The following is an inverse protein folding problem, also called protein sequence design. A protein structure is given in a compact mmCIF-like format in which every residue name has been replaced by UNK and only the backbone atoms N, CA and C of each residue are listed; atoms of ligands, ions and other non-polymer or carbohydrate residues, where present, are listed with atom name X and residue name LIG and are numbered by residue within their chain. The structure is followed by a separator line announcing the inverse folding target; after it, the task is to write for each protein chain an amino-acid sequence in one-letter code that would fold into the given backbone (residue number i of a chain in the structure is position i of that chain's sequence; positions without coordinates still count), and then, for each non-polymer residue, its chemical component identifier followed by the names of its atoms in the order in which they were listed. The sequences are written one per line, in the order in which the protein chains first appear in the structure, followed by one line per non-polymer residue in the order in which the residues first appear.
data_IF_584450884423
#
_entry.id   IF_584450884423
#
_cell.length_a   1.000
_cell.length_b   1.000
_cell.length_c   1.000
_cell.angle_alpha   90.00
_cell.angle_beta   90.00
_cell.angle_gamma   90.00
#
_symmetry.space_group_name_H-M   'P 1'
#
loop_
_entity.id
_entity.type
_entity.pdbx_description
1 polymer ?
#
# COMPACT_ATOMS: atom_id res chain seq x y z
N UNK A 1 -11.03 -26.35 -11.05
CA UNK A 1 -11.79 -26.19 -9.67
C UNK A 1 -13.01 -25.37 -9.70
N UNK A 2 -13.84 -25.25 -9.58
CA UNK A 2 -15.48 -24.31 -9.41
C UNK A 2 -14.58 -22.65 -8.70
N UNK A 3 -15.01 -21.57 -9.50
CA UNK A 3 -14.73 -20.25 -8.91
C UNK A 3 -15.23 -20.29 -6.96
N UNK A 4 -16.30 -20.63 -6.90
CA UNK A 4 -17.02 -20.96 -5.53
C UNK A 4 -15.60 -21.73 -4.52
N UNK A 5 -15.80 -22.72 -4.83
CA UNK A 5 -14.43 -23.60 -3.99
C UNK A 5 -13.43 -23.10 -3.76
N UNK A 6 -12.73 -22.05 -4.70
CA UNK A 6 -11.21 -21.78 -4.37
C UNK A 6 -11.52 -20.48 -3.68
N UNK A 7 -12.85 -19.32 -3.30
CA UNK A 7 -13.27 -18.68 -2.92
C UNK A 7 -13.26 -18.87 -1.59
N UNK A 8 -14.28 -19.82 -1.35
CA UNK A 8 -14.27 -20.62 0.21
C UNK A 8 -12.75 -21.41 0.43
N UNK A 9 -12.40 -22.00 -0.10
CA UNK A 9 -10.92 -22.00 0.57
C UNK A 9 -9.47 -21.16 0.71
N UNK A 10 -9.79 -19.64 -0.02
CA UNK A 10 -9.26 -18.81 0.00
C UNK A 10 -9.65 -17.51 1.41
N UNK A 11 -10.92 -18.19 2.24
CA UNK A 11 -11.59 -17.87 3.17
C UNK A 11 -12.06 -16.07 3.03
N UNK A 12 -12.35 -15.92 1.42
CA UNK A 12 -12.51 -14.57 1.25
C UNK A 12 -14.12 -14.41 0.64
N UNK A 13 -14.73 -13.69 0.26
CA UNK A 13 -16.36 -13.30 -0.14
C UNK A 13 -16.11 -13.27 -1.92
N UNK A 14 -17.28 -13.39 -2.37
CA UNK A 14 -16.82 -13.26 -3.99
C UNK A 14 -17.12 -12.02 -4.16
N UNK A 15 -17.79 -11.22 -3.57
CA UNK A 15 -17.48 -9.63 -3.69
C UNK A 15 -15.73 -9.49 -3.61
N UNK A 16 -14.84 -9.46 -2.83
CA UNK A 16 -14.04 -9.28 -2.96
C UNK A 16 -13.26 -10.04 -3.61
N UNK A 17 -13.42 -11.62 -4.18
CA UNK A 17 -12.70 -12.09 -6.08
C UNK A 17 -12.85 -11.20 -6.90
N UNK A 18 -14.15 -10.33 -6.98
CA UNK A 18 -14.77 -10.17 -8.37
C UNK A 18 -14.38 -8.56 -7.81
N UNK A 19 -13.80 -7.74 -6.79
CA UNK A 19 -13.17 -6.64 -6.61
C UNK A 19 -11.76 -7.01 -7.15
N UNK A 20 -10.82 -7.94 -6.64
CA UNK A 20 -9.58 -8.15 -7.43
C UNK A 20 -9.51 -8.79 -8.73
N UNK A 21 -10.37 -9.16 -9.18
CA UNK A 21 -10.32 -9.52 -10.64
C UNK A 21 -10.15 -8.19 -11.53
N UNK A 22 -11.35 -7.12 -11.09
CA UNK A 22 -11.52 -5.85 -11.62
C UNK A 22 -9.81 -5.43 -11.76
N UNK A 23 -9.80 -5.23 -10.68
CA UNK A 23 -7.99 -4.93 -10.44
C UNK A 23 -6.97 -5.20 -10.77
N UNK A 24 -6.99 -6.73 -10.81
CA UNK A 24 -5.51 -7.25 -10.76
C UNK A 24 -5.63 -8.75 -12.20
N UNK A 25 -6.76 -8.80 -12.46
CA UNK A 25 -7.34 -9.52 -13.41
C UNK A 25 -6.58 -10.04 -14.66
N UNK A 26 -6.25 -8.98 -15.07
CA UNK A 26 -5.19 -8.94 -16.44
C UNK A 26 -3.74 -8.61 -15.93
N UNK A 27 -3.46 -8.77 -15.03
CA UNK A 27 -1.65 -8.91 -14.49
C UNK A 27 -0.83 -9.71 -14.88
N UNK A 28 -0.42 -10.09 -15.07
CA UNK A 28 0.83 -11.54 -14.96
C UNK A 28 1.56 -11.55 -13.36
N UNK A 29 1.76 -12.47 -12.65
CA UNK A 29 2.29 -12.75 -11.49
C UNK A 29 3.41 -12.06 -11.01
N UNK A 30 4.30 -11.68 -12.53
CA UNK A 30 5.42 -10.92 -12.01
C UNK A 30 5.01 -9.46 -12.10
N UNK A 31 4.19 -8.46 -12.72
CA UNK A 31 4.14 -7.31 -12.65
C UNK A 31 3.25 -7.33 -11.24
N UNK A 32 2.15 -8.47 -10.89
CA UNK A 32 1.65 -8.35 -9.30
C UNK A 32 2.61 -8.41 -8.25
N UNK A 33 4.09 -9.00 -8.34
CA UNK A 33 5.20 -8.53 -7.63
C UNK A 33 5.85 -7.79 -7.13
N UNK A 34 6.13 -6.99 -8.29
CA UNK A 34 6.76 -5.95 -8.90
C UNK A 34 5.49 -4.74 -8.23
N UNK A 35 4.73 -4.80 -8.16
CA UNK A 35 3.41 -3.90 -7.69
C UNK A 35 3.77 -3.69 -6.16
N UNK A 36 3.91 -5.23 -5.81
CA UNK A 36 3.87 -5.02 -4.02
C UNK A 36 4.72 -4.65 -3.83
N UNK A 37 5.95 -4.77 -4.67
CA UNK A 37 7.23 -4.22 -3.78
C UNK A 37 7.07 -2.84 -3.73
N UNK A 38 6.73 -2.42 -4.77
CA UNK A 38 6.70 -0.94 -5.24
C UNK A 38 5.86 -0.39 -4.03
N UNK A 39 4.83 -0.64 -3.71
CA UNK A 39 3.70 -0.86 -2.93
C UNK A 39 4.19 -0.10 -1.21
N UNK A 40 5.50 -1.18 -1.09
CA UNK A 40 5.79 -1.49 0.00
C UNK A 40 6.83 -0.66 0.49
N UNK A 41 8.01 0.20 -1.06
CA UNK A 41 8.29 0.79 -0.60
C UNK A 41 8.29 2.53 -0.73
N UNK A 42 7.10 2.52 -1.10
CA UNK A 42 6.24 3.58 -1.19
C UNK A 42 5.67 4.31 0.08
N UNK A 43 5.23 3.33 0.80
CA UNK A 43 5.10 3.02 2.10
C UNK A 43 6.20 3.86 3.47
N UNK A 44 7.56 2.69 2.80
CA UNK A 44 8.15 3.15 3.57
C UNK A 44 8.89 4.44 3.42
N UNK A 45 9.00 5.50 1.94
CA UNK A 45 9.22 6.36 1.87
C UNK A 45 8.55 7.75 2.10
N UNK A 46 7.23 7.20 2.32
CA UNK A 46 5.93 8.43 3.11
C UNK A 46 6.45 8.41 4.33
N UNK A 47 6.62 7.04 5.04
CA UNK A 47 7.10 7.05 6.34
C UNK A 47 7.98 8.27 6.97
N UNK A 48 9.34 7.69 5.86
CA UNK A 48 10.66 8.62 6.48
C UNK A 48 10.39 10.61 5.73
N UNK A 49 9.56 10.58 4.61
CA UNK A 49 9.29 12.26 4.70
C UNK A 49 8.11 12.12 5.09
N UNK A 50 7.43 11.59 5.94
CA UNK A 50 6.69 12.07 7.03
C UNK A 50 7.52 12.61 8.65
N UNK A 51 8.71 11.98 8.75
CA UNK A 51 9.45 11.91 10.19
C UNK A 51 9.99 12.90 9.87
N UNK A 52 10.92 12.94 8.75
CA UNK A 52 11.48 14.41 7.77
C UNK A 52 11.11 15.58 8.21
N UNK A 53 9.72 15.56 7.76
CA UNK A 53 9.12 16.75 7.44
C UNK A 53 8.74 17.04 9.30
N UNK A 54 8.19 16.10 9.70
CA UNK A 54 8.25 16.94 11.63
C UNK A 54 9.31 17.22 12.01
N UNK A 55 10.65 16.57 11.98
CA UNK A 55 11.64 17.05 12.75
C UNK A 55 12.16 18.73 11.41
N UNK A 56 12.00 18.57 10.74
CA UNK A 56 12.09 20.12 9.82
C UNK A 56 11.19 21.00 10.52
N UNK A 57 10.06 20.36 10.77
CA UNK A 57 9.24 21.69 11.31
C UNK A 57 9.71 21.98 12.88
N UNK A 58 9.86 21.35 13.18
CA UNK A 58 10.56 21.57 14.87
C UNK A 58 11.29 22.19 14.93
N UNK A 59 12.33 21.64 14.18
CA UNK A 59 13.68 22.63 14.18
C UNK A 59 13.26 24.64 13.58
N UNK A 60 12.74 24.70 12.65
CA UNK A 60 12.23 25.91 12.13
C UNK A 60 11.29 26.21 13.16
N UNK A 61 10.65 25.82 13.92
CA UNK A 61 9.41 26.68 14.89
C UNK A 61 10.49 26.88 15.96
N UNK A 62 11.60 25.75 16.33
CA UNK A 62 12.78 26.29 17.82
C UNK A 62 13.73 27.53 17.22
N UNK A 63 13.68 27.53 15.63
CA UNK A 63 14.60 28.54 15.28
C UNK A 63 14.26 29.78 15.49
N UNK A 64 12.88 29.78 15.07
CA UNK A 64 12.08 30.58 14.71
C UNK A 64 11.98 31.78 16.32
N UNK A 65 12.11 31.04 17.25
CA UNK A 65 12.57 31.74 18.84
C UNK A 65 10.54 32.41 18.47
N UNK A 66 10.65 32.65 20.33
CA UNK A 66 9.23 32.93 20.85
C UNK A 66 10.02 34.50 21.36
N UNK A 67 9.70 35.87 20.32
CA UNK A 67 10.19 36.83 20.93
C UNK A 67 8.37 37.73 20.70
#
# INVERSE_FOLDING_TARGET
MPRVDAIRQVQITEQTFYRWRKQYGGMGTDQLKELKRLQKENDRLRWAVSDLTLDKLILSEAARGNF
#
